data_IF_654658226061
#
_entry.id   IF_654658226061
#
_cell.length_a   1.000
_cell.length_b   1.000
_cell.length_c   1.000
_cell.angle_alpha   90.00
_cell.angle_beta   90.00
_cell.angle_gamma   90.00
#
_symmetry.space_group_name_H-M   'P 1'
#
loop_
_entity.id
_entity.type
_entity.pdbx_description
1 polymer ?
#
# COMPACT_ATOMS: atom_id res chain seq x y z
N UNK A 1 3.41 33.06 18.05
CA UNK A 1 2.85 31.40 18.20
C UNK A 1 3.36 30.53 18.49
N UNK A 2 3.40 30.11 20.15
CA UNK A 2 4.63 29.59 20.87
C UNK A 2 4.92 27.69 20.44
N UNK A 3 3.66 27.30 19.79
CA UNK A 3 3.99 26.14 19.37
C UNK A 3 4.05 25.58 17.99
N UNK A 4 4.49 26.99 17.05
CA UNK A 4 5.42 26.76 15.73
C UNK A 4 4.55 26.54 14.70
N UNK A 5 2.66 25.59 15.27
CA UNK A 5 2.12 24.80 14.20
C UNK A 5 1.15 26.27 13.10
N UNK A 6 0.91 25.76 12.01
CA UNK A 6 -0.11 26.02 11.67
C UNK A 6 -1.38 25.58 11.74
N UNK A 7 -2.99 26.02 11.62
CA UNK A 7 -2.86 27.27 11.76
C UNK A 7 -2.59 28.19 12.85
N UNK A 8 -2.63 29.56 12.27
CA UNK A 8 -2.45 30.35 14.01
C UNK A 8 -3.23 31.68 13.29
N UNK A 9 -4.02 32.43 14.31
CA UNK A 9 -4.86 33.33 13.86
C UNK A 9 -4.46 34.88 14.86
N UNK A 10 -4.07 36.13 13.99
CA UNK A 10 -4.09 36.81 15.07
C UNK A 10 -5.00 38.07 13.98
N UNK A 11 -5.67 38.95 15.65
CA UNK A 11 -6.72 40.04 15.53
C UNK A 11 -5.84 41.22 15.24
N UNK A 12 -6.65 42.78 14.46
CA UNK A 12 -6.36 43.76 14.82
C UNK A 12 -5.71 44.59 16.13
N UNK A 13 -6.42 43.83 17.26
CA UNK A 13 -6.04 44.32 18.19
C UNK A 13 -5.13 43.06 19.30
N UNK A 14 -4.69 42.23 18.27
CA UNK A 14 -3.60 41.61 19.02
C UNK A 14 -3.95 40.13 19.78
N UNK A 15 -5.25 40.21 19.47
CA UNK A 15 -5.91 38.79 19.93
C UNK A 15 -5.20 37.32 19.22
N UNK A 16 -4.39 36.46 19.56
CA UNK A 16 -3.60 35.75 19.10
C UNK A 16 -4.36 33.81 19.19
N UNK A 17 -4.89 33.58 18.36
CA UNK A 17 -5.54 32.01 18.49
C UNK A 17 -4.38 30.82 17.25
N UNK A 18 -4.92 29.73 18.25
CA UNK A 18 -4.13 28.73 17.56
C UNK A 18 -5.05 27.45 17.44
N UNK A 19 -4.84 26.42 16.67
CA UNK A 19 -5.71 25.52 16.34
C UNK A 19 -6.53 25.56 15.45
N UNK A 20 -7.11 24.76 14.17
CA UNK A 20 -8.05 25.20 13.13
C UNK A 20 -9.03 25.06 13.30
N UNK A 21 -9.68 24.53 14.55
CA UNK A 21 -11.14 24.23 15.08
C UNK A 21 -11.73 25.50 15.86
N UNK A 22 -10.39 25.76 16.59
CA UNK A 22 -11.07 26.77 17.73
C UNK A 22 -10.57 28.01 16.80
N UNK A 23 -9.93 28.65 15.69
CA UNK A 23 -9.73 29.74 15.16
C UNK A 23 -11.49 30.09 14.62
N UNK A 24 -12.04 28.50 13.66
CA UNK A 24 -12.95 28.92 13.08
C UNK A 24 -14.37 28.51 13.86
N UNK A 25 -14.02 28.28 14.82
CA UNK A 25 -15.55 28.46 16.04
C UNK A 25 -15.37 29.98 16.27
N UNK A 26 -14.27 30.47 17.01
CA UNK A 26 -14.03 31.93 17.26
C UNK A 26 -14.67 32.91 15.57
N UNK A 27 -13.79 32.66 14.56
CA UNK A 27 -14.50 33.23 13.72
C UNK A 27 -16.24 33.08 13.04
N UNK A 28 -16.60 31.77 13.16
CA UNK A 28 -18.22 31.63 13.60
C UNK A 28 -18.99 32.51 14.66
N UNK A 29 -18.34 32.51 15.34
CA UNK A 29 -19.33 33.59 16.83
C UNK A 29 -18.59 34.96 16.41
N UNK A 30 -17.89 35.32 15.98
CA UNK A 30 -18.16 36.64 15.48
C UNK A 30 -19.40 37.23 14.39
N UNK A 31 -19.88 35.84 14.39
CA UNK A 31 -21.11 36.38 12.97
C UNK A 31 -22.72 35.42 13.47
N UNK A 32 -23.03 35.49 14.66
CA UNK A 32 -24.03 34.60 14.81
C UNK A 32 -25.28 34.22 14.49
N UNK A 33 -25.54 35.17 13.54
CA UNK A 33 -26.51 35.30 12.57
C UNK A 33 -26.46 34.54 11.39
N UNK A 34 -25.01 34.03 11.23
CA UNK A 34 -25.13 32.93 10.07
C UNK A 34 -25.32 31.51 10.51
N UNK A 35 -25.86 31.26 11.48
CA UNK A 35 -26.28 29.53 12.14
C UNK A 35 -25.35 28.94 11.98
N UNK A 36 -23.88 29.00 11.58
CA UNK A 36 -23.29 28.03 11.89
C UNK A 36 -22.69 27.34 13.04
N UNK A 37 -23.06 28.11 14.24
CA UNK A 37 -23.00 27.37 15.33
C UNK A 37 -24.45 26.62 16.17
N UNK A 38 -24.99 26.72 14.93
CA UNK A 38 -26.63 26.94 15.02
C UNK A 38 -27.18 27.90 16.01
N UNK A 39 -28.47 27.81 16.72
CA UNK A 39 -29.78 28.41 17.15
C UNK A 39 -29.11 28.07 18.84
N UNK A 40 -28.87 27.25 19.31
CA UNK A 40 -29.00 26.90 20.99
C UNK A 40 -27.91 26.76 21.45
N UNK A 41 -27.43 26.68 22.86
CA UNK A 41 -26.18 26.23 23.69
C UNK A 41 -25.92 24.39 22.91
N UNK A 42 -27.08 23.89 22.73
CA UNK A 42 -27.59 22.51 22.30
C UNK A 42 -26.92 22.57 21.13
N UNK A 43 -27.37 23.12 19.69
CA UNK A 43 -26.93 22.85 18.96
C UNK A 43 -25.57 23.67 18.44
N UNK A 44 -24.52 24.88 19.33
CA UNK A 44 -23.39 24.61 19.43
C UNK A 44 -22.30 23.68 20.01
N UNK A 45 -23.09 22.49 20.87
CA UNK A 45 -22.67 21.93 21.39
C UNK A 45 -22.46 20.08 20.44
N UNK A 46 -23.57 20.59 20.07
CA UNK A 46 -23.39 19.47 18.56
C UNK A 46 -22.20 19.85 17.33
N UNK A 47 -22.33 20.89 17.38
CA UNK A 47 -20.95 21.19 16.23
C UNK A 47 -19.97 21.02 16.89
N UNK A 48 -20.09 21.36 18.33
CA UNK A 48 -18.31 20.96 18.48
C UNK A 48 -18.03 19.53 18.50
N UNK A 49 -18.49 18.48 19.08
CA UNK A 49 -18.93 17.46 19.46
C UNK A 49 -18.31 17.00 17.94
N UNK A 50 -18.77 17.00 16.62
CA UNK A 50 -18.70 16.65 15.50
C UNK A 50 -17.11 17.16 14.95
N UNK A 51 -17.28 18.64 15.27
CA UNK A 51 -15.91 18.87 15.16
C UNK A 51 -14.77 18.46 15.55
N UNK A 52 -14.95 18.15 16.54
CA UNK A 52 -13.52 16.96 17.39
C UNK A 52 -13.96 16.05 17.09
N UNK A 53 -14.89 15.23 16.55
CA UNK A 53 -14.89 14.07 16.28
C UNK A 53 -14.28 13.59 14.58
N UNK A 54 -14.38 14.92 14.23
CA UNK A 54 -13.39 14.96 12.72
C UNK A 54 -12.01 15.42 12.87
N UNK A 55 -11.98 16.22 13.75
CA UNK A 55 -10.03 16.45 13.89
C UNK A 55 -9.39 15.13 14.90
N UNK A 56 -9.88 14.24 15.75
CA UNK A 56 -9.63 13.33 16.17
C UNK A 56 -9.81 12.05 15.57
N UNK A 57 -10.97 11.57 14.90
CA UNK A 57 -11.02 10.45 14.31
C UNK A 57 -11.02 10.48 12.59
N UNK A 58 -10.81 11.40 12.30
CA UNK A 58 -10.59 11.35 10.43
C UNK A 58 -8.96 12.39 10.49
N UNK A 59 -9.17 13.47 10.63
CA UNK A 59 -8.21 14.49 10.07
C UNK A 59 -6.35 14.20 10.94
N UNK A 60 -6.35 14.13 11.93
CA UNK A 60 -5.61 13.02 13.16
C UNK A 60 -4.34 11.90 11.96
N UNK A 61 -5.62 11.17 12.23
CA UNK A 61 -5.01 9.98 11.19
C UNK A 61 -4.40 9.96 9.45
N UNK A 62 -5.63 10.52 9.11
CA UNK A 62 -4.85 11.56 7.51
C UNK A 62 -3.91 12.12 7.51
N UNK A 63 -3.67 12.92 8.71
CA UNK A 63 -2.05 13.40 9.00
C UNK A 63 -1.23 12.39 9.52
N UNK A 64 -1.43 11.41 10.31
CA UNK A 64 -0.23 10.57 10.47
C UNK A 64 -0.29 9.65 9.36
N UNK A 65 -1.32 9.39 8.27
CA UNK A 65 -0.68 8.80 7.38
C UNK A 65 0.01 9.81 6.36
N UNK A 66 -0.34 10.72 6.00
CA UNK A 66 0.16 11.47 5.24
C UNK A 66 1.49 11.80 5.58
N UNK A 67 2.09 11.86 6.49
CA UNK A 67 3.42 11.67 7.18
C UNK A 67 4.13 10.31 6.93
N UNK A 68 3.76 9.11 7.09
CA UNK A 68 3.88 7.77 7.09
C UNK A 68 4.55 7.54 5.34
N UNK A 69 3.25 8.12 4.44
CA UNK A 69 3.65 7.73 3.50
C UNK A 69 4.53 8.78 2.23
N UNK A 70 4.76 9.89 3.14
CA UNK A 70 5.67 11.21 2.74
C UNK A 70 7.30 11.08 3.41
N UNK A 71 7.45 9.69 4.59
CA UNK A 71 8.65 9.46 4.69
C UNK A 71 9.10 10.20 6.02
N UNK A 72 8.05 11.30 6.41
CA UNK A 72 8.35 12.17 7.89
C UNK A 72 9.13 11.10 9.01
N UNK A 73 8.39 10.54 9.04
CA UNK A 73 8.91 9.05 9.94
C UNK A 73 9.33 7.59 9.34
N UNK A 74 9.90 6.40 9.97
CA UNK A 74 10.16 5.52 9.12
C UNK A 74 8.88 4.86 8.63
N UNK A 75 8.83 4.34 7.38
CA UNK A 75 7.29 3.57 7.26
C UNK A 75 7.45 2.32 7.65
N UNK A 76 5.59 1.98 8.04
CA UNK A 76 5.90 0.19 8.75
C UNK A 76 4.41 0.22 8.59
N UNK A 77 4.41 -0.90 7.59
CA UNK A 77 3.08 -1.59 6.75
C UNK A 77 1.82 -1.66 7.61
N UNK A 78 2.00 -2.79 8.95
CA UNK A 78 0.85 -2.78 10.05
C UNK A 78 0.10 -1.08 10.51
N UNK A 79 1.11 -0.14 10.73
CA UNK A 79 0.24 1.05 11.34
C UNK A 79 -0.19 1.89 9.86
N UNK A 80 0.48 1.43 8.80
CA UNK A 80 -0.63 2.19 7.75
C UNK A 80 -1.55 2.14 7.36
N UNK A 81 -1.76 0.43 7.76
CA UNK A 81 -2.78 -0.61 7.42
C UNK A 81 -3.80 0.39 8.62
N UNK A 82 -3.50 0.04 9.87
CA UNK A 82 -4.50 0.61 11.26
C UNK A 82 -4.71 1.99 11.04
N UNK A 83 -3.91 2.92 10.56
CA UNK A 83 -4.49 3.92 10.06
C UNK A 83 -5.66 4.25 9.28
N UNK A 84 -5.04 3.14 8.21
CA UNK A 84 -6.38 3.20 6.75
C UNK A 84 -8.05 2.48 7.35
N UNK A 85 -7.56 1.49 8.00
CA UNK A 85 -8.73 1.27 8.94
C UNK A 85 -9.39 2.22 9.93
N UNK A 86 -8.78 2.57 10.43
CA UNK A 86 -8.92 3.55 11.82
C UNK A 86 -9.84 4.84 10.82
N UNK A 87 -8.93 5.36 9.43
CA UNK A 87 -10.07 6.14 8.89
C UNK A 87 -11.16 6.19 8.13
N UNK A 88 -11.52 4.89 7.82
CA UNK A 88 -12.73 3.88 7.43
C UNK A 88 -13.92 3.76 8.23
N UNK A 89 -13.14 3.35 9.82
CA UNK A 89 -14.21 3.29 11.13
C UNK A 89 -14.61 4.73 11.11
N UNK A 90 -14.07 6.20 10.95
CA UNK A 90 -14.64 7.60 11.51
C UNK A 90 -15.51 8.10 10.16
N UNK A 91 -14.81 7.48 8.91
CA UNK A 91 -15.70 7.94 8.13
C UNK A 91 -17.38 7.22 7.49
N UNK A 92 -17.37 5.72 8.45
CA UNK A 92 -18.09 5.39 8.60
C UNK A 92 -19.27 5.51 9.57
N UNK A 93 -19.17 6.08 10.76
CA UNK A 93 -19.71 6.89 11.85
C UNK A 93 -20.20 8.16 11.08
N UNK A 94 -19.21 9.00 9.80
CA UNK A 94 -19.93 10.46 9.36
C UNK A 94 -20.84 9.89 8.50
N UNK A 95 -20.79 9.10 7.81
CA UNK A 95 -21.53 8.53 6.54
C UNK A 95 -23.02 8.24 6.92
N UNK A 96 -22.84 7.25 8.35
CA UNK A 96 -24.08 6.86 8.70
C UNK A 96 -25.40 8.13 9.19
N UNK A 97 -24.45 9.12 9.64
CA UNK A 97 -24.86 10.35 10.32
C UNK A 97 -25.71 10.63 8.89
N UNK A 98 -24.77 11.05 7.70
CA UNK A 98 -24.91 11.51 6.65
C UNK A 98 -26.10 11.16 5.40
N UNK A 99 -26.66 9.66 5.61
CA UNK A 99 -27.63 8.83 5.38
C UNK A 99 -28.78 8.96 5.50
N UNK A 100 -28.56 9.27 6.88
CA UNK A 100 -30.36 9.63 7.35
C UNK A 100 -30.56 11.78 7.84
N UNK A 101 -29.33 12.31 7.77
CA UNK A 101 -29.42 14.04 7.78
C UNK A 101 -29.01 14.03 6.48
N UNK A 102 -28.92 15.37 5.98
CA UNK A 102 -28.44 16.52 4.77
C UNK A 102 -27.27 17.12 5.35
N UNK A 103 -27.19 17.40 7.06
CA UNK A 103 -26.42 18.40 7.85
C UNK A 103 -26.04 17.64 8.81
N UNK A 104 -24.81 17.84 9.79
CA UNK A 104 -24.34 17.23 11.09
C UNK A 104 -25.71 17.74 11.95
N UNK A 105 -26.16 19.36 12.04
CA UNK A 105 -27.40 19.47 12.48
C UNK A 105 -28.75 19.76 11.71
N UNK A 106 -29.68 18.94 12.87
CA UNK A 106 -30.93 18.43 12.15
C UNK A 106 -31.54 20.21 11.40
N UNK A 107 -31.49 21.02 11.69
CA UNK A 107 -31.43 22.47 10.83
C UNK A 107 -31.76 22.37 9.40
N UNK A 108 -31.25 21.79 9.27
CA UNK A 108 -30.78 21.89 8.07
C UNK A 108 -30.57 22.85 6.74
N UNK A 109 -29.61 23.64 7.69
CA UNK A 109 -28.16 24.72 7.01
C UNK A 109 -27.17 24.01 7.14
N UNK A 110 -26.23 24.12 6.35
CA UNK A 110 -24.33 23.82 6.65
C UNK A 110 -24.45 24.79 8.13
N UNK A 111 -23.69 23.94 9.00
CA UNK A 111 -22.94 24.23 10.00
C UNK A 111 -21.28 24.51 9.42
N UNK A 112 -20.99 24.68 10.72
CA UNK A 112 -19.36 24.72 10.75
C UNK A 112 -18.61 23.46 10.51
N UNK A 113 -19.11 22.30 11.49
CA UNK A 113 -19.50 20.75 11.56
C UNK A 113 -19.68 20.20 9.81
N UNK A 114 -20.22 20.67 9.17
CA UNK A 114 -20.41 20.86 7.58
C UNK A 114 -19.12 21.64 7.07
N UNK A 115 -19.04 21.75 7.29
CA UNK A 115 -17.50 23.15 6.71
C UNK A 115 -16.47 21.82 6.83
N UNK A 116 -16.09 21.37 8.02
CA UNK A 116 -15.05 21.05 8.49
C UNK A 116 -14.96 19.80 7.83
N UNK A 117 -16.17 18.64 8.15
CA UNK A 117 -16.06 17.53 7.39
C UNK A 117 -16.14 17.25 5.43
N UNK A 118 -16.79 18.29 5.14
CA UNK A 118 -16.19 18.69 3.42
C UNK A 118 -14.69 19.08 3.00
N UNK A 119 -14.00 20.24 4.07
CA UNK A 119 -12.88 20.58 3.89
C UNK A 119 -11.72 19.06 4.01
N UNK A 120 -12.43 18.09 4.99
CA UNK A 120 -11.10 16.88 5.85
C UNK A 120 -11.37 16.09 4.56
N UNK A 121 -12.66 15.80 4.00
CA UNK A 121 -13.03 14.71 3.34
C UNK A 121 -12.27 14.78 1.55
N UNK A 122 -12.57 16.29 1.22
CA UNK A 122 -11.82 16.84 0.22
C UNK A 122 -10.42 16.13 -0.51
N UNK A 123 -9.70 16.88 1.08
CA UNK A 123 -8.34 15.86 1.32
C UNK A 123 -8.01 14.37 1.19
N UNK A 124 -8.79 13.83 1.70
CA UNK A 124 -9.08 12.49 1.89
C UNK A 124 -9.43 11.90 0.14
N UNK A 125 -10.65 12.34 -0.15
CA UNK A 125 -11.16 11.49 -1.75
C UNK A 125 -10.13 12.14 -2.92
N UNK A 126 -9.16 13.11 -2.14
CA UNK A 126 -8.03 14.20 -3.35
C UNK A 126 -6.55 13.08 -3.42
N UNK A 127 -6.62 12.47 -2.13
CA UNK A 127 -5.39 11.53 -1.83
C UNK A 127 -5.60 10.28 -1.30
N UNK A 128 -6.18 9.99 -0.66
CA UNK A 128 -6.20 8.64 0.20
C UNK A 128 -7.30 7.22 -0.33
N UNK A 129 -8.02 7.96 -0.77
CA UNK A 129 -9.65 7.00 -0.75
C UNK A 129 -9.76 7.23 -2.59
N UNK A 130 -9.56 5.69 -2.90
CA UNK A 130 -9.97 5.41 -4.66
C UNK A 130 -11.53 5.11 -4.86
N UNK A 131 -11.76 5.47 -5.94
CA UNK A 131 -13.13 5.18 -6.48
C UNK A 131 -14.15 3.81 -5.61
N UNK A 132 -13.52 2.89 -5.47
CA UNK A 132 -14.13 1.57 -4.20
C UNK A 132 -13.80 1.84 -3.15
N UNK A 133 -13.28 3.25 -2.19
CA UNK A 133 -13.79 3.36 -1.38
C UNK A 133 -14.42 4.54 -0.86
N UNK A 134 -14.50 5.12 -1.91
CA UNK A 134 -15.80 6.66 -1.93
C UNK A 134 -16.94 6.27 -2.52
N UNK A 135 -17.18 4.94 -2.87
CA UNK A 135 -18.45 4.04 -2.90
C UNK A 135 -19.11 4.19 -1.38
N UNK A 136 -18.02 3.28 -0.34
CA UNK A 136 -18.80 3.13 0.76
C UNK A 136 -19.29 4.67 1.42
N UNK A 137 -19.20 5.46 1.17
CA UNK A 137 -19.41 7.30 1.93
C UNK A 137 -20.36 8.09 1.22
N UNK A 138 -21.54 7.54 0.02
CA UNK A 138 -22.44 8.80 -0.71
C UNK A 138 -22.71 9.79 0.11
N UNK A 139 -22.89 9.18 1.20
CA UNK A 139 -23.50 10.57 2.01
C UNK A 139 -22.38 11.61 2.30
N UNK A 140 -21.02 11.58 2.06
CA UNK A 140 -20.02 12.41 2.78
C UNK A 140 -19.84 13.12 1.07
N UNK A 141 -19.78 12.33 -0.01
CA UNK A 141 -19.62 12.44 -1.14
C UNK A 141 -20.78 13.83 -1.40
N UNK A 142 -22.01 13.27 -1.11
CA UNK A 142 -23.27 14.32 -1.40
C UNK A 142 -22.73 15.84 -0.18
N UNK A 143 -22.06 15.21 0.33
CA UNK A 143 -22.17 16.67 1.30
C UNK A 143 -21.06 17.49 1.28
N UNK A 144 -19.98 16.97 0.63
CA UNK A 144 -18.88 17.61 0.10
C UNK A 144 -19.44 18.51 -1.30
N UNK A 145 -19.54 17.89 -2.03
CA UNK A 145 -20.58 18.63 -3.26
C UNK A 145 -21.56 19.65 -3.19
N UNK A 146 -21.93 19.46 -1.89
CA UNK A 146 -23.09 20.80 -1.41
C UNK A 146 -22.47 21.77 -0.58
N UNK A 147 -21.25 21.31 -0.56
CA UNK A 147 -21.07 22.83 1.05
C UNK A 147 -19.66 23.01 -0.27
N UNK A 148 -18.86 22.88 -1.27
CA UNK A 148 -18.08 23.09 -2.18
C UNK A 148 -18.51 24.13 -3.04
N UNK A 149 -19.69 23.58 -3.82
CA UNK A 149 -20.61 24.55 -4.54
C UNK A 149 -21.29 25.36 -3.61
N UNK A 150 -21.44 25.62 -2.35
CA UNK A 150 -22.31 27.24 -2.37
C UNK A 150 -20.77 28.52 -2.78
N UNK A 151 -21.75 29.34 -3.36
CA UNK A 151 -21.76 30.73 -3.56
C UNK A 151 -20.27 31.56 -2.74
N UNK A 152 -19.87 31.21 -1.38
CA UNK A 152 -19.13 31.94 -0.59
C UNK A 152 -18.00 30.89 -0.44
N UNK A 153 -17.65 29.65 -1.09
CA UNK A 153 -16.96 28.36 -0.68
C UNK A 153 -16.53 27.91 -1.90
N UNK A 154 -16.97 28.30 -2.80
CA UNK A 154 -16.67 28.01 -4.04
C UNK A 154 -14.77 28.17 -4.65
N UNK A 155 -14.91 29.35 -4.70
CA UNK A 155 -13.18 29.62 -4.82
C UNK A 155 -12.24 29.74 -3.57
N UNK A 156 -12.85 28.88 -2.55
CA UNK A 156 -11.63 28.53 -1.54
C UNK A 156 -11.82 27.05 -1.77
N UNK A 157 -13.03 26.29 -2.21
CA UNK A 157 -12.61 24.73 -2.55
C UNK A 157 -11.63 24.74 -3.61
N UNK A 158 -12.11 25.16 -4.81
CA UNK A 158 -11.95 25.41 -6.10
C UNK A 158 -12.62 24.10 -7.01
N UNK A 159 -11.69 23.47 -8.00
CA UNK A 159 -11.88 21.88 -8.66
C UNK A 159 -11.92 20.79 -7.64
N UNK A 160 -12.97 20.53 -7.23
CA UNK A 160 -12.81 19.13 -6.34
C UNK A 160 -12.15 18.57 -7.34
N UNK A 161 -11.52 17.65 -6.37
CA UNK A 161 -9.98 16.15 -7.57
C UNK A 161 -10.42 14.98 -6.79
N UNK A 162 -10.78 14.24 -7.22
CA UNK A 162 -10.76 13.00 -6.85
C UNK A 162 -9.51 11.74 -7.61
N UNK A 163 -8.94 10.95 -6.31
CA UNK A 163 -7.76 10.20 -6.50
C UNK A 163 -8.55 9.01 -7.78
N UNK A 164 -7.70 8.37 -8.57
CA UNK A 164 -8.06 7.60 -9.58
C UNK A 164 -7.80 5.73 -8.43
N UNK A 165 -6.58 6.36 -7.35
CA UNK A 165 -6.17 5.63 -6.55
C UNK A 165 -5.49 5.87 -5.55
N UNK A 166 -5.78 4.90 -4.25
CA UNK A 166 -5.27 5.67 -3.07
C UNK A 166 -3.81 6.35 -3.29
N UNK A 167 -3.48 6.88 -2.60
CA UNK A 167 -1.83 7.11 -2.50
C UNK A 167 -1.24 6.07 -1.68
N UNK A 168 -0.23 5.12 -2.50
CA UNK A 168 0.60 4.94 -1.22
C UNK A 168 2.02 5.16 -1.53
N UNK A 169 2.53 4.34 -0.32
CA UNK A 169 4.51 4.45 0.29
C UNK A 169 5.17 4.61 -0.93
N UNK A 170 6.18 5.18 -1.33
CA UNK A 170 7.26 5.09 -2.30
C UNK A 170 8.46 5.34 -1.69
N UNK A 171 9.20 4.61 -1.99
CA UNK A 171 10.55 4.16 -1.13
C UNK A 171 10.96 5.35 -1.84
N UNK A 172 11.69 6.30 -0.78
CA UNK A 172 12.26 7.73 -1.68
C UNK A 172 13.56 7.43 -2.06
N UNK A 173 14.10 7.82 -3.34
CA UNK A 173 15.07 7.64 -3.90
C UNK A 173 16.40 7.92 -3.35
N UNK A 174 17.48 7.32 -2.99
CA UNK A 174 18.45 7.52 -2.26
C UNK A 174 19.64 8.17 -2.87
N UNK A 175 19.10 9.53 -2.35
CA UNK A 175 19.85 10.85 -2.52
C UNK A 175 21.69 10.60 -2.29
N UNK A 176 22.21 10.24 -3.05
CA UNK A 176 23.77 10.31 -3.16
C UNK A 176 24.59 11.36 -2.00
N UNK A 177 25.25 11.48 -1.65
CA UNK A 177 25.68 12.38 -0.49
C UNK A 177 26.83 13.12 -2.26
N UNK A 178 26.29 14.29 -2.19
CA UNK A 178 27.32 15.02 -2.93
C UNK A 178 29.16 15.07 -2.99
N UNK A 179 29.80 13.93 -3.44
CA UNK A 179 30.58 13.30 -3.81
C UNK A 179 32.01 14.91 -4.75
N UNK A 180 33.04 14.79 -3.84
CA UNK A 180 33.37 16.82 -4.65
C UNK A 180 33.74 16.16 -5.92
N UNK A 181 33.89 17.41 -6.61
CA UNK A 181 34.11 16.72 -8.36
C UNK A 181 36.02 17.04 -8.36
N UNK A 182 36.24 15.76 -8.84
CA UNK A 182 37.60 15.43 -9.78
C UNK A 182 37.44 15.18 -10.90
N UNK A 183 38.46 15.71 -11.91
CA UNK A 183 38.07 15.91 -13.43
C UNK A 183 38.11 14.25 -14.61
N UNK A 184 37.29 14.62 -15.78
CA UNK A 184 37.08 13.93 -16.66
C UNK A 184 38.39 13.51 -17.70
N UNK A 185 38.05 12.38 -18.12
CA UNK A 185 39.07 11.88 -19.26
C UNK A 185 37.66 11.05 -20.35
N UNK A 186 38.43 11.13 -21.48
CA UNK A 186 37.79 11.72 -22.53
C UNK A 186 37.03 9.94 -23.19
N UNK A 187 35.49 10.29 -23.70
CA UNK A 187 35.19 9.08 -24.80
C UNK A 187 35.57 9.06 -25.63
N UNK A 188 35.79 7.75 -26.44
CA UNK A 188 35.99 7.45 -27.75
C UNK A 188 34.59 6.73 -28.56
N UNK A 189 34.13 7.31 -29.27
CA UNK A 189 32.93 6.65 -29.97
C UNK A 189 33.23 5.80 -31.53
N UNK A 190 32.32 4.90 -31.76
CA UNK A 190 31.51 4.55 -32.88
C UNK A 190 30.34 3.45 -32.38
N UNK A 191 28.77 4.12 -33.32
CA UNK A 191 28.63 3.75 -34.44
C UNK A 191 27.82 2.83 -34.72
N UNK A 192 26.63 3.07 -36.17
CA UNK A 192 25.68 2.00 -36.01
C UNK A 192 25.61 1.43 -37.19
N UNK A 193 24.32 0.67 -37.57
CA UNK A 193 23.91 0.13 -38.90
C UNK A 193 24.11 -1.02 -39.43
N UNK A 194 22.93 -1.71 -40.30
CA UNK A 194 21.64 -1.47 -39.83
C UNK A 194 20.44 -2.80 -39.67
N UNK A 195 19.25 -2.83 -39.66
CA UNK A 195 18.09 -3.40 -40.30
C UNK A 195 18.19 -4.59 -40.68
N UNK A 196 17.53 -5.61 -40.84
CA UNK A 196 15.83 -5.39 -39.99
C UNK A 196 15.00 -7.10 -39.96
N UNK A 197 14.00 -7.69 -39.17
CA UNK A 197 12.30 -7.43 -39.53
C UNK A 197 12.37 -8.54 -38.73
N UNK A 198 10.73 -8.36 -37.74
CA UNK A 198 10.11 -6.73 -37.45
C UNK A 198 8.83 -7.86 -36.68
N UNK A 199 7.89 -6.81 -36.46
CA UNK A 199 6.08 -6.83 -35.94
C UNK A 199 6.61 -7.16 -34.34
N UNK A 200 6.06 -5.54 -33.42
CA UNK A 200 4.82 -5.53 -32.29
C UNK A 200 5.66 -5.15 -31.32
N UNK A 201 5.44 -3.90 -30.36
CA UNK A 201 5.36 -3.22 -29.26
C UNK A 201 6.89 -2.87 -28.38
N UNK A 202 7.42 -1.90 -28.93
CA UNK A 202 8.19 -0.94 -27.89
C UNK A 202 7.71 -0.43 -26.74
N UNK A 203 8.27 -0.43 -25.47
CA UNK A 203 8.16 0.70 -24.96
C UNK A 203 9.53 1.93 -24.71
N UNK A 204 8.88 2.92 -25.33
CA UNK A 204 9.84 4.31 -25.40
C UNK A 204 11.11 4.63 -24.07
N UNK A 205 12.16 3.99 -23.88
CA UNK A 205 12.92 4.75 -22.75
C UNK A 205 14.20 4.10 -23.21
N UNK A 206 15.24 4.92 -23.30
CA UNK A 206 17.01 4.39 -23.42
C UNK A 206 17.24 3.75 -22.36
N UNK A 207 17.38 2.49 -22.35
CA UNK A 207 18.46 1.37 -21.16
C UNK A 207 19.74 2.21 -20.71
N UNK A 208 19.00 2.83 -19.64
CA UNK A 208 20.98 3.39 -18.34
C UNK A 208 20.86 2.15 -17.95
N UNK A 209 22.41 2.11 -17.93
CA UNK A 209 23.19 1.10 -17.35
C UNK A 209 23.02 0.42 -15.78
N UNK A 210 21.93 -0.25 -15.37
CA UNK A 210 21.72 -0.82 -14.33
C UNK A 210 22.33 -1.25 -13.52
N UNK A 211 22.49 -0.64 -11.59
CA UNK A 211 23.31 -0.77 -11.11
C UNK A 211 23.36 -1.91 -10.79
N UNK A 212 24.71 -2.89 -10.49
CA UNK A 212 24.71 -4.09 -10.23
C UNK A 212 23.91 -4.36 -8.85
N UNK A 213 23.52 -5.17 -8.92
CA UNK A 213 22.79 -5.86 -7.51
C UNK A 213 24.11 -6.84 -7.01
N UNK A 214 24.03 -6.86 -5.62
CA UNK A 214 25.32 -7.79 -5.08
C UNK A 214 25.20 -9.23 -5.55
N UNK A 215 23.79 -9.35 -6.00
CA UNK A 215 23.41 -11.23 -6.42
C UNK A 215 23.82 -11.27 -7.82
N UNK A 216 24.27 -10.25 -8.31
CA UNK A 216 24.60 -10.33 -10.15
C UNK A 216 26.56 -10.44 -9.98
N UNK A 217 27.29 -10.03 -8.79
CA UNK A 217 28.37 -10.87 -8.23
C UNK A 217 28.59 -12.50 -7.80
N UNK A 218 27.48 -12.74 -7.68
CA UNK A 218 27.69 -14.05 -7.08
C UNK A 218 28.28 -14.63 -8.24
N UNK A 219 28.51 -16.48 -7.96
CA UNK A 219 29.59 -16.82 -8.73
C UNK A 219 28.24 -18.04 -9.82
N UNK A 220 28.47 -17.86 -10.86
CA UNK A 220 27.69 -17.91 -12.19
C UNK A 220 27.16 -19.38 -11.72
N UNK A 221 25.27 -19.69 -11.82
CA UNK A 221 24.98 -20.55 -11.47
C UNK A 221 24.75 -21.74 -12.68
N UNK A 222 24.92 -23.40 -12.77
CA UNK A 222 24.17 -23.87 -13.70
C UNK A 222 22.33 -23.85 -14.00
N UNK A 223 21.92 -23.70 -12.81
CA UNK A 223 20.59 -23.00 -13.00
C UNK A 223 19.89 -22.24 -13.66
N UNK A 224 19.20 -22.37 -14.63
CA UNK A 224 18.71 -20.96 -14.67
C UNK A 224 17.06 -20.84 -15.02
N UNK A 225 16.71 -19.77 -13.48
CA UNK A 225 15.74 -19.43 -13.01
C UNK A 225 14.76 -18.93 -14.19
N UNK A 226 15.18 -18.53 -15.19
CA UNK A 226 13.79 -18.01 -16.41
C UNK A 226 13.64 -19.41 -16.79
N UNK A 227 14.62 -20.46 -17.44
CA UNK A 227 14.14 -21.40 -17.88
C UNK A 227 13.16 -22.39 -17.31
N UNK A 228 13.51 -22.34 -15.38
CA UNK A 228 12.72 -23.14 -14.35
C UNK A 228 11.35 -22.35 -14.99
N UNK A 229 10.98 -20.24 -15.30
CA UNK A 229 10.33 -20.13 -14.79
C UNK A 229 8.88 -20.45 -16.13
N UNK A 230 9.65 -21.01 -17.48
CA UNK A 230 9.12 -21.49 -18.48
C UNK A 230 8.68 -22.62 -18.28
N UNK A 231 9.39 -23.82 -17.95
CA UNK A 231 9.24 -25.20 -17.69
C UNK A 231 7.99 -25.39 -16.47
N UNK A 232 8.25 -24.53 -15.40
CA UNK A 232 6.95 -24.90 -14.65
C UNK A 232 5.51 -24.40 -15.19
N UNK A 233 5.57 -23.15 -16.17
CA UNK A 233 4.21 -22.69 -16.67
C UNK A 233 3.72 -23.55 -17.91
N UNK A 234 4.41 -24.32 -18.82
CA UNK A 234 4.41 -25.21 -19.66
C UNK A 234 4.70 -26.21 -19.33
N UNK A 235 4.75 -27.05 -18.30
CA UNK A 235 5.01 -28.56 -18.21
C UNK A 235 3.82 -28.96 -16.85
N UNK A 236 3.03 -30.12 -16.79
CA UNK A 236 2.59 -30.29 -15.47
C UNK A 236 3.52 -30.54 -14.55
N UNK A 237 3.12 -30.39 -13.54
CA UNK A 237 4.03 -30.21 -11.98
C UNK A 237 4.47 -31.44 -12.01
N UNK A 238 3.43 -32.57 -11.79
CA UNK A 238 3.87 -34.01 -10.77
C UNK A 238 3.95 -34.49 -12.77
N UNK A 239 4.76 -36.13 -12.70
CA UNK A 239 5.04 -36.89 -13.53
C UNK A 239 5.77 -36.82 -14.48
N UNK A 240 6.08 -37.83 -15.06
CA UNK A 240 7.12 -38.17 -16.19
C UNK A 240 7.32 -37.18 -16.89
N UNK A 241 8.54 -36.50 -17.12
CA UNK A 241 8.54 -35.20 -17.64
C UNK A 241 7.94 -34.30 -17.48
N UNK A 242 7.61 -34.04 -16.24
CA UNK A 242 6.50 -32.63 -15.21
C UNK A 242 7.66 -32.01 -14.72
N UNK A 243 7.62 -30.74 -14.23
CA UNK A 243 8.57 -29.59 -14.42
C UNK A 243 9.50 -30.11 -12.77
N UNK A 244 8.93 -30.47 -11.56
CA UNK A 244 9.52 -31.06 -10.84
C UNK A 244 10.68 -32.16 -11.27
N UNK A 245 10.53 -33.00 -12.07
CA UNK A 245 11.52 -33.45 -12.59
C UNK A 245 12.57 -32.93 -13.37
N UNK A 246 11.92 -31.96 -14.47
CA UNK A 246 13.06 -30.88 -15.15
C UNK A 246 13.69 -30.01 -13.87
N UNK A 247 13.15 -29.69 -12.74
CA UNK A 247 13.96 -28.86 -11.85
C UNK A 247 14.78 -30.01 -11.02
N UNK A 248 14.58 -31.18 -10.98
CA UNK A 248 15.87 -32.07 -9.87
C UNK A 248 16.80 -32.37 -11.27
N UNK A 249 16.54 -32.15 -12.38
CA UNK A 249 17.55 -32.62 -13.60
C UNK A 249 18.42 -31.22 -13.12
N UNK A 250 18.33 -30.19 -13.44
CA UNK A 250 18.92 -28.51 -13.49
C UNK A 250 19.11 -27.86 -12.59
N UNK A 251 18.37 -28.41 -11.34
CA UNK A 251 18.80 -27.32 -9.87
C UNK A 251 20.19 -27.53 -9.18
N UNK A 252 20.85 -26.35 -9.65
CA UNK A 252 22.08 -25.62 -8.87
C UNK A 252 22.34 -25.09 -6.82
N UNK A 253 22.04 -26.13 -6.42
CA UNK A 253 22.10 -26.37 -5.25
C UNK A 253 23.08 -25.09 -4.12
N UNK A 254 24.41 -25.01 -5.13
CA UNK A 254 25.45 -24.04 -5.08
C UNK A 254 25.01 -22.88 -5.37
N UNK A 255 24.28 -22.53 -6.69
CA UNK A 255 23.98 -21.85 -6.82
C UNK A 255 22.74 -20.81 -6.68
N UNK A 256 21.89 -21.16 -5.89
CA UNK A 256 20.35 -21.25 -4.86
C UNK A 256 20.20 -21.99 -4.33
N UNK A 257 19.30 -21.48 -3.48
CA UNK A 257 18.43 -22.09 -2.19
C UNK A 257 17.13 -22.36 -2.27
N UNK A 258 16.17 -22.68 -1.55
CA UNK A 258 14.88 -23.16 -1.25
C UNK A 258 14.54 -22.89 -0.05
N UNK A 259 13.75 -22.41 0.19
CA UNK A 259 12.80 -21.77 1.40
C UNK A 259 11.74 -21.82 1.06
N UNK A 260 10.77 -22.67 2.45
CA UNK A 260 9.82 -22.40 2.93
C UNK A 260 9.28 -21.32 3.57
N UNK A 261 8.27 -20.36 3.49
CA UNK A 261 7.94 -19.48 3.86
C UNK A 261 6.35 -19.62 4.32
N UNK A 262 6.14 -19.38 5.37
CA UNK A 262 5.39 -18.86 6.40
C UNK A 262 4.70 -17.89 7.18
N UNK A 263 3.19 -17.47 6.97
CA UNK A 263 2.99 -16.16 7.67
C UNK A 263 2.91 -16.39 8.88
N UNK A 264 2.91 -14.98 9.60
CA UNK A 264 3.25 -15.21 11.12
C UNK A 264 1.53 -15.30 11.78
N UNK A 265 0.74 -14.24 11.27
CA UNK A 265 -0.25 -13.70 12.14
C UNK A 265 -1.81 -14.41 11.35
N UNK A 266 -1.43 -15.69 11.13
CA UNK A 266 -2.88 -16.61 10.77
C UNK A 266 -3.95 -15.97 10.98
N UNK A 267 -4.44 -15.82 12.31
CA UNK A 267 -5.19 -15.30 13.22
C UNK A 267 -6.20 -14.21 12.47
N UNK A 268 -5.29 -13.34 11.99
CA UNK A 268 -5.89 -11.82 11.16
C UNK A 268 -6.39 -12.88 9.98
N UNK A 269 -6.36 -13.38 9.46
CA UNK A 269 -6.66 -14.43 7.84
C UNK A 269 -8.46 -14.54 8.06
N UNK A 270 -9.26 -13.58 7.60
CA UNK A 270 -10.89 -13.67 7.40
C UNK A 270 -10.71 -14.61 6.17
N UNK A 271 -11.14 -13.95 5.35
CA UNK A 271 -11.31 -14.41 3.95
C UNK A 271 -10.18 -15.05 2.85
N UNK A 272 -10.41 -16.30 2.47
CA UNK A 272 -9.47 -16.74 1.61
C UNK A 272 -8.94 -15.76 0.72
N UNK A 273 -9.92 -15.38 -0.58
CA UNK A 273 -9.53 -14.48 -1.10
C UNK A 273 -9.24 -13.41 -1.01
N UNK A 274 -9.08 -12.87 0.14
CA UNK A 274 -8.16 -11.76 1.02
C UNK A 274 -6.91 -12.45 1.03
N UNK A 275 -6.73 -13.30 1.46
CA UNK A 275 -5.30 -13.82 1.81
C UNK A 275 -4.44 -13.79 0.99
N UNK A 276 -5.41 -14.61 -0.21
CA UNK A 276 -4.60 -14.72 -1.47
C UNK A 276 -4.42 -13.32 -2.30
N UNK A 277 -5.57 -12.22 -2.17
CA UNK A 277 -4.60 -10.95 -2.50
C UNK A 277 -3.49 -10.17 -1.54
N UNK A 278 -3.62 -10.69 -0.59
CA UNK A 278 -2.35 -10.44 0.28
C UNK A 278 -1.32 -10.82 -0.47
N UNK A 279 -1.19 -12.34 -0.86
CA UNK A 279 0.47 -12.95 -1.60
C UNK A 279 0.55 -12.15 -2.39
N UNK A 280 -0.72 -11.57 -3.17
CA UNK A 280 -0.64 -10.90 -4.81
C UNK A 280 0.29 -9.87 -4.47
N UNK A 281 -0.40 -9.28 -3.30
CA UNK A 281 0.40 -7.61 -2.97
C UNK A 281 1.91 -7.62 -2.10
N UNK A 282 2.09 -8.80 -1.22
CA UNK A 282 3.51 -9.08 -1.37
C UNK A 282 4.20 -9.20 -2.34
N UNK A 283 3.83 -10.14 -3.76
CA UNK A 283 4.53 -10.58 -4.81
C UNK A 283 4.76 -9.26 -5.85
N UNK A 284 4.03 -8.58 -5.94
CA UNK A 284 4.21 -6.93 -6.64
C UNK A 284 4.99 -6.42 -5.68
N UNK A 285 5.18 -6.49 -4.65
CA UNK A 285 6.56 -6.09 -3.90
C UNK A 285 7.97 -6.47 -4.38
N UNK A 286 7.63 -7.70 -4.29
CA UNK A 286 8.92 -8.54 -4.95
C UNK A 286 9.77 -8.28 -6.03
N UNK A 287 8.81 -7.78 -7.12
CA UNK A 287 9.26 -7.58 -8.63
C UNK A 287 10.30 -6.74 -9.01
N UNK A 288 11.16 -5.91 -7.86
CA UNK A 288 12.73 -5.91 -8.56
C UNK A 288 13.54 -7.02 -8.22
N UNK A 289 12.78 -7.77 -7.31
CA UNK A 289 14.22 -9.40 -6.92
C UNK A 289 13.26 -10.49 -7.88
N UNK A 290 12.69 -10.08 -9.18
CA UNK A 290 11.89 -11.33 -10.04
C UNK A 290 12.91 -11.89 -11.23
N UNK A 291 14.11 -11.61 -10.79
CA UNK A 291 15.06 -11.71 -11.75
C UNK A 291 15.89 -12.82 -10.55
N UNK A 292 15.81 -12.70 -9.31
CA UNK A 292 16.21 -13.56 -8.41
C UNK A 292 15.37 -14.74 -8.04
N UNK A 293 14.19 -14.31 -7.56
CA UNK A 293 13.44 -15.24 -7.40
C UNK A 293 12.19 -15.92 -7.95
N UNK A 294 11.73 -17.35 -7.27
CA UNK A 294 10.63 -17.54 -8.35
C UNK A 294 9.84 -18.04 -6.67
N UNK A 295 8.30 -18.25 -6.51
CA UNK A 295 7.31 -18.80 -5.94
C UNK A 295 6.53 -18.93 -6.00
N UNK A 296 5.48 -19.97 -4.84
CA UNK A 296 4.68 -20.31 -5.02
C UNK A 296 4.06 -20.51 -3.84
N UNK A 297 3.12 -19.72 -3.13
CA UNK A 297 2.48 -19.34 -2.34
C UNK A 297 1.28 -19.57 -2.15
N UNK A 298 0.11 -20.28 -0.74
CA UNK A 298 -0.90 -20.98 -1.09
C UNK A 298 -2.19 -20.47 0.66
N UNK A 299 -2.77 -20.12 -0.11
CA UNK A 299 -3.68 -20.27 1.12
C UNK A 299 -4.34 -21.56 1.41
N UNK A 300 -4.48 -21.75 2.60
CA UNK A 300 -4.91 -23.24 2.98
C UNK A 300 -5.95 -22.98 4.25
N UNK A 301 -6.98 -23.92 4.27
CA UNK A 301 -8.08 -24.12 5.22
C UNK A 301 -8.79 -23.03 4.17
N UNK A 302 -9.76 -22.86 5.31
CA UNK A 302 -11.20 -22.22 5.42
C UNK A 302 -11.24 -20.53 5.71
N UNK A 303 -12.80 -19.88 5.54
CA UNK A 303 -13.23 -18.43 5.97
C UNK A 303 -12.51 -18.42 7.56
N UNK A 304 -12.04 -17.83 7.90
CA UNK A 304 -11.33 -17.32 9.23
C UNK A 304 -10.69 -18.67 9.91
N UNK A 305 -10.24 -19.52 9.37
CA UNK A 305 -9.64 -20.54 9.54
C UNK A 305 -9.23 -21.08 8.66
N UNK A 306 -7.82 -20.13 8.12
CA UNK A 306 -6.78 -20.48 6.83
C UNK A 306 -5.49 -20.34 7.53
N UNK A 307 -4.65 -20.34 6.86
CA UNK A 307 -3.20 -19.90 6.82
C UNK A 307 -2.36 -19.66 5.46
N UNK A 308 -1.24 -18.76 5.63
CA UNK A 308 -0.40 -18.26 4.67
C UNK A 308 0.80 -19.28 4.11
N UNK A 309 1.40 -19.94 3.64
CA UNK A 309 2.14 -20.80 3.60
C UNK A 309 2.42 -21.60 2.28
N UNK A 310 3.80 -21.50 1.83
CA UNK A 310 4.95 -21.88 0.32
C UNK A 310 5.96 -22.27 0.76
N UNK A 311 6.29 -21.87 -1.16
CA UNK A 311 8.12 -21.62 -0.96
C UNK A 311 8.47 -21.17 -2.22
N UNK A 312 9.95 -20.72 -1.45
CA UNK A 312 10.87 -20.04 -2.81
C UNK A 312 11.65 -20.69 -3.48
N UNK A 313 12.44 -20.38 -4.39
CA UNK A 313 13.73 -20.77 -5.13
C UNK A 313 14.55 -19.39 -4.91
N UNK A 314 15.42 -19.16 -4.53
CA UNK A 314 16.39 -18.04 -4.75
C UNK A 314 17.27 -18.01 -5.14
N UNK A 315 17.92 -16.82 -5.21
CA UNK A 315 19.52 -17.03 -5.58
C UNK A 315 20.38 -16.45 -4.51
N UNK A 316 21.39 -17.92 -4.37
CA UNK A 316 22.11 -17.63 -3.34
C UNK A 316 21.86 -18.19 -2.15
N UNK A 317 22.38 -18.23 -1.17
CA UNK A 317 22.63 -18.82 -0.13
C UNK A 317 21.58 -18.61 1.18
N UNK A 318 20.82 -17.05 1.48
CA UNK A 318 20.67 -16.32 2.38
C UNK A 318 19.19 -15.68 1.24
N UNK A 319 18.05 -15.52 2.33
CA UNK A 319 17.21 -14.98 1.36
C UNK A 319 17.04 -13.08 1.35
N UNK A 320 17.41 -13.26 2.77
CA UNK A 320 17.76 -11.40 3.36
C UNK A 320 17.74 -10.76 1.68
N UNK A 321 19.22 -10.57 0.83
CA UNK A 321 19.36 -10.26 -0.08
C UNK A 321 18.44 -10.35 -1.43
N UNK A 322 17.52 -10.85 -1.30
CA UNK A 322 16.61 -11.32 -2.46
C UNK A 322 15.46 -10.66 -1.80
N UNK A 323 14.50 -10.99 -0.62
CA UNK A 323 13.44 -10.80 -0.43
C UNK A 323 13.54 -9.73 0.86
N UNK A 324 14.49 -8.58 1.14
CA UNK A 324 14.70 -7.01 1.30
C UNK A 324 13.88 -6.11 0.61
N UNK A 325 13.63 -6.74 -1.16
CA UNK A 325 12.86 -5.60 -1.86
C UNK A 325 11.99 -5.15 -1.46
N UNK A 326 10.89 -6.51 -0.57
CA UNK A 326 9.51 -6.17 -0.01
C UNK A 326 9.71 -5.92 1.34
N UNK A 327 9.14 -4.84 1.54
CA UNK A 327 9.57 -4.39 3.57
C UNK A 327 8.84 -5.13 4.61
N UNK A 328 7.58 -5.69 3.87
CA UNK A 328 6.94 -7.17 4.73
C UNK A 328 7.39 -8.24 4.47
N UNK A 329 8.42 -8.21 4.07
CA UNK A 329 9.23 -9.77 4.12
C UNK A 329 9.46 -10.41 5.65
N UNK A 330 9.31 -9.46 6.72
CA UNK A 330 9.44 -9.79 8.25
C UNK A 330 8.43 -10.17 8.69
N UNK A 331 7.08 -10.03 8.48
CA UNK A 331 5.74 -10.41 8.48
C UNK A 331 5.43 -12.04 7.86
N UNK A 332 6.32 -12.84 7.56
CA UNK A 332 6.57 -14.05 7.33
C UNK A 332 7.77 -14.82 7.77
N UNK A 333 8.19 -15.98 8.17
CA UNK A 333 8.63 -16.73 8.92
C UNK A 333 9.63 -17.52 7.91
N UNK A 334 10.77 -17.98 7.85
CA UNK A 334 11.64 -18.95 6.66
C UNK A 334 12.82 -19.45 7.26
N UNK A 335 12.12 -20.84 6.91
CA UNK A 335 12.89 -22.23 6.81
C UNK A 335 13.71 -22.68 6.01
N UNK A 336 14.66 -22.62 5.76
CA UNK A 336 15.64 -23.67 4.24
C UNK A 336 14.86 -24.78 4.33
N UNK A 337 14.88 -25.12 3.10
CA UNK A 337 14.28 -26.74 2.51
C UNK A 337 15.02 -26.93 2.34
N UNK A 338 15.61 -28.67 2.60
CA UNK A 338 16.58 -29.30 2.28
C UNK A 338 16.06 -30.73 1.71
N UNK A 339 16.35 -31.04 0.20
CA UNK A 339 15.39 -31.48 -1.23
C UNK A 339 16.12 -33.21 -0.40
N UNK A 340 17.33 -33.36 0.45
CA UNK A 340 17.39 -34.62 1.01
C UNK A 340 16.90 -35.42 2.38
N UNK A 341 15.90 -34.21 2.89
CA UNK A 341 14.46 -34.57 3.78
C UNK A 341 13.71 -35.03 3.37
N UNK A 342 12.95 -36.34 3.16
CA UNK A 342 11.54 -36.59 2.59
C UNK A 342 10.39 -35.26 2.96
N UNK A 343 10.23 -34.79 3.96
CA UNK A 343 9.67 -34.18 4.40
C UNK A 343 9.70 -33.04 4.17
N UNK A 344 11.19 -32.25 4.12
CA UNK A 344 10.93 -30.78 3.42
C UNK A 344 11.24 -31.08 1.91
N UNK A 345 11.25 -32.28 1.23
CA UNK A 345 11.25 -32.83 -0.24
C UNK A 345 9.64 -32.60 -0.29
N UNK A 346 8.97 -33.29 0.14
CA UNK A 346 7.01 -33.47 -0.10
C UNK A 346 6.65 -31.90 0.15
N UNK A 347 6.98 -31.35 1.21
CA UNK A 347 6.48 -29.94 1.25
C UNK A 347 6.43 -29.21 0.09
N UNK A 348 7.92 -29.22 -0.48
CA UNK A 348 8.37 -28.57 -1.31
C UNK A 348 7.77 -28.99 -2.71
N UNK A 349 7.70 -29.81 -2.75
CA UNK A 349 6.38 -30.90 -4.17
C UNK A 349 5.10 -30.01 -4.04
N UNK A 350 4.97 -30.31 -2.93
CA UNK A 350 3.42 -29.50 -3.07
C UNK A 350 3.10 -28.55 -2.86
N UNK A 351 3.83 -27.71 -2.29
CA UNK A 351 3.74 -26.28 -2.85
C UNK A 351 3.47 -25.56 -3.77
N UNK A 352 4.81 -26.21 -5.05
CA UNK A 352 4.58 -26.35 -6.39
C UNK A 352 3.39 -26.72 -7.26
N UNK A 353 2.94 -27.84 -6.79
CA UNK A 353 1.76 -28.50 -7.47
C UNK A 353 0.21 -28.27 -7.04
N UNK A 354 0.39 -27.54 -6.04
CA UNK A 354 -0.72 -26.34 -5.21
C UNK A 354 -2.10 -27.67 -4.68
N UNK A 355 -1.03 -28.14 -3.84
CA UNK A 355 -2.06 -29.95 -2.96
C UNK A 355 -1.40 -29.70 -1.75
N UNK A 356 -0.16 -28.74 -1.58
CA UNK A 356 -0.10 -28.68 -0.19
C UNK A 356 -1.29 -28.87 0.73
N UNK A 357 -0.88 -29.58 2.01
CA UNK A 357 -1.93 -29.41 3.19
C UNK A 357 -0.79 -29.51 4.42
N UNK A 358 -1.06 -28.76 5.56
CA UNK A 358 -0.71 -28.49 6.71
C UNK A 358 -2.00 -28.29 7.82
N UNK A 359 -1.69 -29.03 8.79
CA UNK A 359 -2.30 -29.34 9.95
C UNK A 359 -4.13 -29.33 10.09
N UNK A 360 -4.68 -30.36 8.83
CA UNK A 360 -5.51 -30.44 8.08
C UNK A 360 -5.63 -29.25 7.14
N UNK A 361 -5.45 -28.21 7.06
CA UNK A 361 -5.84 -27.21 6.03
C UNK A 361 -5.04 -27.16 4.82
N UNK A 362 -6.41 -27.73 3.61
CA UNK A 362 -5.80 -28.11 2.11
C UNK A 362 -5.75 -26.66 1.80
N UNK A 363 -5.02 -26.77 0.49
CA UNK A 363 -4.65 -25.37 -0.57
C UNK A 363 -6.47 -25.22 -0.69
N UNK A 364 -6.71 -23.70 -0.90
CA UNK A 364 -8.35 -23.49 -0.98
C UNK A 364 -8.00 -22.24 -2.27
N UNK A 365 -6.67 -21.47 -2.23
CA UNK A 365 -6.35 -20.68 -3.81
C UNK A 365 -4.47 -20.56 -3.18
N UNK A 366 -4.07 -19.52 -4.50
CA UNK A 366 -2.83 -19.18 -3.82
C UNK A 366 -2.14 -18.61 -5.32
N UNK A 367 -1.11 -18.31 -5.26
CA UNK A 367 -0.42 -17.33 -6.43
C UNK A 367 0.83 -17.95 -6.94
N UNK A 368 1.48 -17.69 -7.83
CA UNK A 368 2.81 -17.67 -8.38
C UNK A 368 3.66 -16.30 -8.58
N UNK A 369 4.32 -16.36 -8.10
CA UNK A 369 5.62 -15.70 -8.31
C UNK A 369 6.72 -15.59 -9.36
N UNK A 370 6.42 -15.14 -10.82
CA UNK A 370 7.16 -15.39 -11.84
C UNK A 370 7.84 -14.42 -12.54
#
# INVERSE_FOLDING_TARGET
>A
FASGKIPAFESKDGFTLFEGSAIARYIASLSPNSGLLGTSPTDAALVDQWVSYIDSEVLSKGFSLYGLLHGQFPYNKPYETFLREKIHDGLTVLNTHLTHNTFFLRTNRISLADITAAAVSNVLFETFLGPDDRAKYPGIQRLLETVANQPKLKDVFGTIKYADAPLQYVPPKKEKPAAAATPAAPKVPKEKKPEKDDDDDEPLVPAEPKAKNPLDDLPKSAFNLEDWKRAYSNMDTRGPGGSLEWFYEKFDPEGFSIWRVDFKYNEELTQTFMSSNQIGGFFNRLEASKKYLFGSVGVLGEANNSRIAGAFILRGKDYKPVLDAAPDWESYEYKQIDLSNPEDKAFFEAALAWDLEIDGKKWADGKNFK
#
